data_IF_522125822730
#
_entry.id   IF_522125822730
#
_cell.length_a   1.000
_cell.length_b   1.000
_cell.length_c   1.000
_cell.angle_alpha   90.00
_cell.angle_beta   90.00
_cell.angle_gamma   90.00
#
_symmetry.space_group_name_H-M   'P 1'
#
loop_
_entity.id
_entity.type
_entity.pdbx_description
1 polymer ?
#
# COMPACT_ATOMS: atom_id res chain seq x y z
N UNK A 1 0.84 -12.04 14.87
CA UNK A 1 -0.06 -12.24 14.90
C UNK A 1 -1.06 -12.85 13.56
N UNK A 2 -1.20 -13.96 13.67
CA UNK A 2 -1.63 -14.67 11.94
C UNK A 2 -3.20 -14.87 12.44
N UNK A 3 -4.09 -14.41 11.08
CA UNK A 3 -5.44 -15.05 11.37
C UNK A 3 -5.63 -15.69 9.81
N UNK A 4 -6.49 -16.91 9.55
CA UNK A 4 -7.58 -17.71 8.81
C UNK A 4 -8.70 -17.13 8.20
N UNK A 5 -8.65 -16.10 7.07
CA UNK A 5 -9.53 -15.78 6.58
C UNK A 5 -10.94 -16.35 6.15
N UNK A 6 -10.47 -17.17 5.22
CA UNK A 6 -11.17 -18.07 4.39
C UNK A 6 -10.40 -19.43 4.73
N UNK A 7 -10.72 -20.38 3.67
CA UNK A 7 -10.47 -21.46 3.20
C UNK A 7 -9.52 -20.88 2.29
N UNK A 8 -8.02 -21.90 2.53
CA UNK A 8 -6.66 -21.04 1.68
C UNK A 8 -6.38 -19.71 1.78
N UNK A 9 -6.81 -18.85 2.56
CA UNK A 9 -6.35 -17.39 2.07
C UNK A 9 -6.62 -17.13 3.52
N UNK A 10 -5.13 -16.53 4.40
CA UNK A 10 -5.01 -16.18 5.34
C UNK A 10 -3.71 -14.64 5.55
N UNK A 11 -3.80 -13.82 6.65
CA UNK A 11 -3.36 -12.64 7.00
C UNK A 11 -2.33 -12.83 7.98
N UNK A 12 -0.91 -12.47 7.60
CA UNK A 12 0.49 -12.25 8.36
C UNK A 12 0.59 -11.30 8.96
N UNK A 13 0.82 -10.59 10.04
CA UNK A 13 0.59 -9.90 10.43
C UNK A 13 2.19 -9.63 10.80
N UNK A 14 3.18 -8.11 10.37
CA UNK A 14 4.38 -8.03 10.64
C UNK A 14 4.43 -6.95 11.42
N UNK A 15 5.19 -6.67 12.78
CA UNK A 15 5.44 -5.34 13.32
C UNK A 15 6.78 -5.02 13.18
N UNK A 16 6.75 -3.38 12.94
CA UNK A 16 8.23 -3.20 12.57
C UNK A 16 8.49 -1.72 13.07
N UNK A 17 9.43 -1.23 13.61
CA UNK A 17 9.77 0.53 13.72
C UNK A 17 10.89 1.17 12.38
N UNK A 18 9.87 2.14 12.60
CA UNK A 18 10.30 2.99 11.55
C UNK A 18 11.76 3.77 12.19
N UNK A 19 11.52 4.27 13.36
CA UNK A 19 12.48 4.98 14.41
C UNK A 19 11.54 4.07 15.67
N UNK A 20 12.85 4.34 16.75
CA UNK A 20 12.89 4.22 18.03
C UNK A 20 11.33 4.62 18.97
N UNK A 21 11.13 5.57 18.61
CA UNK A 21 9.92 5.99 18.86
C UNK A 21 8.10 5.91 18.08
N UNK A 22 8.28 5.46 16.75
CA UNK A 22 7.05 4.84 15.40
C UNK A 22 7.10 3.90 15.38
N UNK A 23 6.15 2.70 15.67
CA UNK A 23 6.20 1.60 15.45
C UNK A 23 5.04 1.50 14.74
N UNK A 24 5.04 0.68 14.15
CA UNK A 24 4.10 -0.07 12.65
C UNK A 24 3.61 -1.09 12.57
N UNK A 25 2.94 -1.74 11.61
CA UNK A 25 2.69 -2.77 11.12
C UNK A 25 2.47 -2.69 10.23
N UNK A 26 2.79 -4.04 9.06
CA UNK A 26 1.41 -4.39 7.90
C UNK A 26 1.32 -5.91 7.74
N UNK A 27 0.36 -6.45 6.84
CA UNK A 27 -0.31 -6.96 6.81
C UNK A 27 0.35 -7.46 5.35
N UNK A 28 0.25 -8.76 5.11
CA UNK A 28 1.05 -10.01 4.17
C UNK A 28 0.11 -10.67 4.05
N UNK A 29 -0.83 -11.86 2.91
CA UNK A 29 -1.41 -12.03 2.45
C UNK A 29 -1.28 -13.10 1.96
N UNK A 30 -1.16 -14.55 2.19
CA UNK A 30 -0.73 -15.51 2.03
C UNK A 30 -2.41 -16.25 1.35
N UNK A 31 -1.76 -16.71 0.03
CA UNK A 31 -2.97 -17.99 -0.84
C UNK A 31 -2.56 -18.51 -1.00
N UNK A 32 -3.62 -19.85 -0.56
CA UNK A 32 -2.94 -21.74 -0.48
C UNK A 32 -4.19 -21.96 -2.10
N UNK A 33 -3.19 -22.71 -2.36
CA UNK A 33 -3.90 -23.25 -3.50
C UNK A 33 -2.98 -24.70 -3.37
N UNK A 34 -2.62 -25.05 -4.85
CA UNK A 34 -1.73 -26.07 -5.24
C UNK A 34 -0.39 -26.11 -4.93
N UNK A 35 -0.17 -24.34 -5.09
CA UNK A 35 1.19 -23.79 -4.35
C UNK A 35 0.94 -22.83 -3.80
N UNK A 36 1.91 -22.06 -2.96
CA UNK A 36 1.52 -20.53 -2.16
C UNK A 36 1.95 -19.31 -3.23
N UNK A 37 1.06 -18.31 -3.03
CA UNK A 37 1.35 -17.24 -3.73
C UNK A 37 1.27 -15.87 -2.61
N UNK A 38 2.03 -14.85 -2.52
CA UNK A 38 1.94 -13.80 -1.41
C UNK A 38 1.43 -12.35 -2.29
N UNK A 39 0.60 -12.11 -1.37
CA UNK A 39 0.44 -10.41 -1.97
C UNK A 39 1.61 -9.54 -0.47
N UNK A 40 1.95 -8.83 -1.42
CA UNK A 40 3.00 -8.21 -0.26
C UNK A 40 4.03 -8.88 0.38
N UNK A 41 5.29 -8.60 0.80
CA UNK A 41 6.37 -8.97 1.74
C UNK A 41 6.80 -8.54 2.86
N UNK A 42 6.14 -7.28 3.15
CA UNK A 42 6.39 -6.77 4.75
C UNK A 42 7.76 -5.90 4.34
N UNK A 43 7.95 -5.88 5.10
CA UNK A 43 9.81 -5.17 5.28
C UNK A 43 10.33 -5.83 5.24
N UNK A 44 12.33 -5.97 5.50
CA UNK A 44 13.12 -6.55 5.74
C UNK A 44 13.60 -7.66 6.97
N UNK A 45 13.26 -9.04 6.70
CA UNK A 45 13.20 -10.07 7.68
C UNK A 45 12.17 -10.47 8.13
N UNK A 46 10.65 -10.06 7.45
CA UNK A 46 9.71 -10.77 7.28
C UNK A 46 9.24 -12.45 6.81
N UNK A 47 10.08 -12.54 6.07
CA UNK A 47 10.41 -13.86 5.31
C UNK A 47 10.61 -14.97 6.75
N UNK A 48 10.82 -14.73 7.78
CA UNK A 48 10.77 -15.55 8.99
C UNK A 48 9.34 -15.50 9.37
N UNK A 49 9.01 -14.98 9.73
CA UNK A 49 7.14 -14.96 9.83
C UNK A 49 6.17 -15.02 8.99
N UNK A 50 6.69 -15.53 7.73
CA UNK A 50 5.89 -16.07 7.14
C UNK A 50 5.97 -17.48 6.81
N UNK A 51 7.52 -18.16 6.63
CA UNK A 51 7.84 -18.97 6.24
C UNK A 51 7.39 -20.25 7.81
N UNK A 52 8.09 -19.09 9.13
CA UNK A 52 7.29 -19.85 10.16
C UNK A 52 6.06 -20.23 10.12
N UNK A 53 4.79 -19.00 9.58
CA UNK A 53 3.46 -19.71 9.49
C UNK A 53 3.02 -20.72 8.59
N UNK A 54 4.01 -20.69 7.39
CA UNK A 54 3.96 -21.60 6.21
C UNK A 54 4.27 -22.73 6.78
N UNK A 55 4.90 -23.48 7.66
CA UNK A 55 5.32 -24.66 8.38
C UNK A 55 4.21 -24.95 9.31
N UNK A 56 3.84 -24.32 10.11
CA UNK A 56 2.59 -24.01 10.81
C UNK A 56 1.16 -25.15 10.20
N UNK A 57 0.72 -24.46 9.14
CA UNK A 57 -0.14 -25.03 8.30
C UNK A 57 0.04 -26.10 7.40
N UNK A 58 1.43 -26.80 7.56
CA UNK A 58 2.07 -27.99 6.69
C UNK A 58 2.37 -27.46 5.48
N UNK A 59 2.75 -26.24 5.12
CA UNK A 59 3.42 -25.69 4.15
C UNK A 59 4.97 -25.73 4.00
N UNK A 60 5.67 -25.47 2.53
CA UNK A 60 7.12 -25.47 2.88
C UNK A 60 7.66 -24.22 2.21
N UNK A 61 7.97 -23.13 2.59
CA UNK A 61 8.46 -21.83 1.74
C UNK A 61 9.08 -22.41 0.45
N UNK A 62 9.46 -23.36 -0.24
CA UNK A 62 9.62 -23.59 -1.86
C UNK A 62 8.28 -23.93 -2.52
N UNK A 63 7.61 -23.68 -1.90
CA UNK A 63 5.57 -23.86 -2.40
C UNK A 63 5.22 -22.36 -2.79
N UNK A 64 6.38 -21.43 -2.23
CA UNK A 64 5.71 -20.29 -2.71
C UNK A 64 6.09 -20.21 -4.52
N UNK A 65 5.45 -19.92 -5.22
CA UNK A 65 5.42 -19.50 -7.03
C UNK A 65 5.09 -17.70 -7.39
N UNK A 66 4.59 -17.08 -6.35
CA UNK A 66 4.56 -16.05 -6.97
C UNK A 66 4.63 -14.62 -5.95
N UNK A 67 5.10 -13.99 -5.54
CA UNK A 67 4.65 -12.08 -4.94
C UNK A 67 3.87 -11.42 -5.46
N UNK A 68 2.87 -11.05 -5.96
CA UNK A 68 2.17 -9.71 -6.07
C UNK A 68 2.35 -8.27 -5.03
N UNK A 69 3.55 -7.74 -5.73
CA UNK A 69 3.34 -6.50 -5.13
C UNK A 69 2.57 -5.26 -5.53
N UNK A 70 1.64 -4.96 -4.50
CA UNK A 70 0.96 -3.91 -4.47
C UNK A 70 1.13 -2.62 -5.04
N UNK A 71 2.83 -2.29 -4.54
CA UNK A 71 3.51 -1.11 -4.72
C UNK A 71 5.13 -1.10 -4.15
N UNK A 72 5.78 -0.22 -4.37
CA UNK A 72 7.32 -0.47 -4.00
C UNK A 72 7.60 0.27 -2.24
N UNK A 73 6.35 0.96 -1.78
CA UNK A 73 7.37 1.25 -0.44
C UNK A 73 7.41 0.17 0.21
N UNK A 74 8.66 0.46 1.16
CA UNK A 74 9.79 -0.43 1.98
C UNK A 74 8.93 -1.55 2.63
N UNK A 75 7.67 -1.52 3.34
CA UNK A 75 6.81 -2.77 4.07
C UNK A 75 6.13 -3.45 3.46
N UNK A 76 6.26 -3.23 1.89
CA UNK A 76 5.70 -3.99 0.91
C UNK A 76 6.45 -5.18 0.11
N UNK A 77 7.67 -4.54 -0.18
CA UNK A 77 8.59 -5.28 -0.70
C UNK A 77 9.89 -5.90 0.19
N UNK A 78 10.17 -5.59 1.23
CA UNK A 78 11.44 -5.46 1.69
C UNK A 78 11.52 -7.23 1.75
N UNK A 79 10.75 -7.82 2.03
CA UNK A 79 11.65 -9.20 1.56
C UNK A 79 11.67 -10.24 0.58
N UNK A 80 10.56 -9.67 -0.44
CA UNK A 80 10.89 -9.97 -1.85
C UNK A 80 11.88 -11.03 -2.31
N UNK A 81 13.01 -9.91 -2.15
CA UNK A 81 14.79 -10.39 -3.11
C UNK A 81 14.91 -11.64 -2.18
N UNK A 82 14.76 -11.84 -0.50
CA UNK A 82 15.43 -12.85 -0.02
C UNK A 82 14.45 -13.75 -0.25
N UNK A 83 12.86 -13.84 -0.25
CA UNK A 83 11.89 -14.95 -0.72
C UNK A 83 11.93 -15.46 -2.30
N UNK A 84 12.04 -14.61 -3.01
CA UNK A 84 12.40 -14.91 -4.52
C UNK A 84 14.22 -15.69 -4.58
N UNK A 85 14.94 -15.36 -3.96
CA UNK A 85 16.33 -15.86 -4.06
C UNK A 85 16.20 -17.46 -3.59
N UNK A 86 15.47 -17.71 -2.19
CA UNK A 86 15.50 -18.75 -1.52
C UNK A 86 14.49 -20.19 -2.34
N UNK A 87 13.22 -19.29 -3.62
CA UNK A 87 12.08 -19.68 -3.54
C UNK A 87 12.15 -20.45 -5.43
N UNK A 88 12.81 -19.37 -5.81
CA UNK A 88 12.96 -19.39 -7.64
C UNK A 88 11.45 -18.58 -7.65
N UNK A 89 10.26 -17.95 -6.81
CA UNK A 89 8.78 -17.51 -7.18
C UNK A 89 9.17 -16.13 -8.18
N UNK A 90 7.94 -16.00 -9.07
CA UNK A 90 8.05 -14.45 -10.11
C UNK A 90 7.40 -13.66 -9.23
N UNK A 91 7.71 -12.80 -9.82
CA UNK A 91 7.41 -11.29 -8.38
C UNK A 91 6.58 -10.50 -9.89
N UNK A 92 5.76 -9.89 -9.23
CA UNK A 92 4.49 -9.44 -10.30
C UNK A 92 4.78 -8.05 -9.57
N UNK A 93 4.85 -6.51 -10.39
CA UNK A 93 4.51 -5.79 -9.96
C UNK A 93 4.15 -4.50 -11.22
N UNK A 94 3.55 -3.50 -11.10
CA UNK A 94 3.61 -2.69 -11.88
C UNK A 94 4.47 -2.00 -12.59
N UNK A 95 4.40 -1.14 -14.05
CA UNK A 95 5.82 -0.62 -14.59
C UNK A 95 6.25 0.52 -13.93
N UNK A 96 5.62 1.41 -13.24
CA UNK A 96 6.24 2.99 -12.83
C UNK A 96 6.37 2.39 -11.43
N UNK A 97 5.84 1.09 -11.10
CA UNK A 97 6.60 0.57 -9.43
C UNK A 97 8.01 -0.17 -9.58
N UNK A 98 8.31 -0.71 -10.41
CA UNK A 98 9.52 -1.23 -11.12
C UNK A 98 10.96 -0.70 -10.85
N UNK A 99 10.80 0.19 -10.75
CA UNK A 99 12.36 1.00 -11.02
C UNK A 99 12.68 0.95 -9.46
N UNK A 100 12.25 1.13 -9.03
CA UNK A 100 12.39 1.22 -6.99
C UNK A 100 12.46 0.07 -6.62
N UNK A 101 11.66 -1.04 -6.89
CA UNK A 101 11.64 -2.68 -6.43
C UNK A 101 12.94 -3.05 -7.18
N UNK A 102 13.76 -2.69 -8.45
CA UNK A 102 14.70 -2.95 -8.51
C UNK A 102 15.86 -2.34 -8.25
N UNK A 103 15.88 -0.98 -7.78
CA UNK A 103 16.78 0.12 -7.48
C UNK A 103 16.27 0.27 -6.11
N UNK A 104 16.52 0.11 -4.90
CA UNK A 104 16.21 0.70 -3.72
C UNK A 104 17.32 1.55 -3.24
N UNK A 105 17.92 1.82 -3.56
CA UNK A 105 19.11 3.20 -3.39
C UNK A 105 18.11 4.43 -4.17
N UNK A 106 18.19 3.92 -5.31
CA UNK A 106 17.32 5.42 -6.35
C UNK A 106 16.09 5.59 -5.53
N UNK A 107 15.32 4.72 -4.99
CA UNK A 107 14.30 4.71 -3.91
C UNK A 107 14.18 5.93 -2.71
N UNK A 108 15.67 5.62 -2.59
CA UNK A 108 15.94 6.16 -1.19
C UNK A 108 16.18 7.66 -1.49
N UNK A 109 16.81 7.36 -2.52
CA UNK A 109 17.25 9.17 -3.34
C UNK A 109 15.94 9.92 -3.53
N UNK A 110 15.41 9.19 -3.86
CA UNK A 110 14.08 10.14 -4.17
C UNK A 110 12.86 9.86 -3.04
N UNK A 111 12.63 8.86 -2.22
CA UNK A 111 12.06 9.26 -0.85
C UNK A 111 12.34 8.28 0.36
N UNK A 112 13.65 9.06 0.97
CA UNK A 112 14.48 9.18 1.90
C UNK A 112 12.91 8.65 3.09
N UNK A 113 13.21 7.89 4.15
CA UNK A 113 12.62 7.60 4.99
C UNK A 113 13.69 7.15 6.15
N UNK A 114 13.45 7.48 7.63
CA UNK A 114 14.59 6.55 8.38
C UNK A 114 14.15 4.89 8.43
N UNK A 115 15.58 4.98 8.83
CA UNK A 115 15.85 3.16 8.57
C UNK A 115 15.35 2.45 7.54
N UNK A 116 15.90 3.23 6.42
CA UNK A 116 15.14 2.89 5.20
C UNK A 116 15.43 1.20 4.27
N UNK A 117 16.79 0.95 4.59
CA UNK A 117 17.54 -0.09 3.76
C UNK A 117 17.14 -1.26 4.76
N UNK A 118 17.04 -1.23 6.11
CA UNK A 118 16.57 -2.33 7.13
C UNK A 118 15.10 -2.45 7.24
N UNK A 119 14.46 -1.67 6.55
CA UNK A 119 12.65 -1.62 5.85
C UNK A 119 12.77 -2.16 4.36
N UNK A 120 13.61 -1.71 3.53
CA UNK A 120 13.54 -2.39 2.12
C UNK A 120 13.99 -3.30 1.89
N UNK A 121 15.17 -3.83 2.46
CA UNK A 121 15.81 -5.17 2.88
C UNK A 121 17.29 -4.86 1.29
N UNK A 122 16.50 -5.51 0.27
CA UNK A 122 17.20 -5.38 -0.85
C UNK A 122 16.41 -5.37 -2.17
N UNK A 123 17.00 -4.87 -3.35
CA UNK A 123 16.26 -4.90 -4.50
C UNK A 123 16.41 -6.18 -5.19
N UNK A 124 15.31 -6.26 -5.69
CA UNK A 124 14.81 -7.59 -6.55
C UNK A 124 14.44 -7.38 -7.95
N UNK A 125 14.21 -7.91 -8.71
CA UNK A 125 14.35 -8.11 -10.27
C UNK A 125 12.48 -8.49 -10.01
N UNK A 126 11.77 -7.88 -10.57
CA UNK A 126 10.39 -7.81 -11.30
C UNK A 126 10.46 -8.84 -12.65
N UNK A 127 10.06 -10.43 -12.13
CA UNK A 127 10.33 -11.18 -13.42
C UNK A 127 8.30 -10.53 -14.62
N UNK A 128 7.42 -10.20 -13.54
CA UNK A 128 6.18 -10.01 -14.62
C UNK A 128 5.59 -8.70 -14.51
N UNK A 129 5.74 -7.63 -15.70
CA UNK A 129 4.89 -6.65 -15.34
C UNK A 129 3.86 -6.31 -15.84
N UNK A 130 3.18 -6.22 -14.58
CA UNK A 130 1.16 -5.75 -14.78
C UNK A 130 0.71 -4.50 -14.85
N UNK A 131 -0.12 -4.79 -15.74
CA UNK A 131 -0.87 -3.73 -15.65
C UNK A 131 -2.46 -3.80 -15.49
N UNK A 132 -3.30 -2.23 -15.38
CA UNK A 132 -4.61 -2.52 -14.42
C UNK A 132 -5.55 -3.23 -15.78
N UNK A 133 -6.51 -4.22 -15.47
CA UNK A 133 -7.17 -5.20 -16.63
C UNK A 133 -6.55 -6.05 -16.74
N UNK A 134 -5.28 -6.36 -16.72
CA UNK A 134 -4.83 -8.00 -16.58
C UNK A 134 -5.55 -8.81 -15.70
N UNK A 135 -5.85 -10.24 -16.20
CA UNK A 135 -6.12 -11.36 -15.56
C UNK A 135 -4.53 -12.25 -15.45
N UNK A 136 -4.41 -12.51 -13.97
CA UNK A 136 -3.41 -13.61 -14.43
C UNK A 136 -4.05 -15.15 -13.56
N UNK A 137 -3.73 -16.31 -14.10
CA UNK A 137 -3.99 -17.23 -13.87
C UNK A 137 -2.74 -17.89 -13.57
N UNK A 138 -2.31 -17.92 -11.89
CA UNK A 138 -1.03 -18.31 -11.29
C UNK A 138 -1.46 -20.41 -11.74
N UNK A 139 -2.43 -20.55 -11.29
CA UNK A 139 -2.98 -22.22 -10.90
C UNK A 139 -3.94 -22.15 -11.60
N UNK A 140 -4.60 -23.57 -12.19
CA UNK A 140 -6.41 -23.75 -12.47
C UNK A 140 -6.95 -23.39 -11.09
N UNK A 141 -7.80 -22.65 -11.71
CA UNK A 141 -8.82 -22.26 -10.74
C UNK A 141 -8.50 -20.74 -9.98
N UNK A 142 -7.66 -20.58 -10.07
CA UNK A 142 -7.36 -19.33 -9.64
C UNK A 142 -6.92 -17.92 -10.64
N UNK A 143 -8.14 -16.85 -10.02
CA UNK A 143 -7.86 -16.05 -11.08
C UNK A 143 -7.95 -14.59 -10.06
N UNK A 144 -6.71 -13.79 -10.58
CA UNK A 144 -6.38 -12.89 -10.28
C UNK A 144 -6.40 -11.60 -10.99
N UNK A 145 -7.40 -10.63 -10.74
CA UNK A 145 -7.14 -8.97 -11.78
C UNK A 145 -6.38 -8.10 -11.20
N UNK A 146 -5.92 -7.61 -11.99
CA UNK A 146 -5.09 -6.36 -11.47
C UNK A 146 -6.40 -5.23 -11.74
N UNK A 147 -5.96 -4.43 -10.30
CA UNK A 147 -6.63 -3.15 -10.56
C UNK A 147 -5.82 -1.86 -10.29
N UNK A 148 -5.62 -0.99 -11.10
CA UNK A 148 -4.62 0.06 -10.93
C UNK A 148 -5.51 0.84 -9.83
N UNK A 149 -4.64 1.31 -9.08
CA UNK A 149 -4.73 1.90 -7.60
C UNK A 149 -4.12 2.56 -7.46
N UNK A 150 -4.00 3.83 -8.16
CA UNK A 150 -3.14 4.88 -8.43
C UNK A 150 -3.29 6.21 -7.19
N UNK A 151 -2.43 6.98 -6.21
CA UNK A 151 -2.63 7.85 -5.46
C UNK A 151 -2.07 7.51 -4.22
N UNK A 152 -1.90 6.38 -3.64
CA UNK A 152 -1.12 6.25 -2.12
C UNK A 152 0.41 6.08 -2.96
N UNK A 153 0.60 5.52 -4.37
CA UNK A 153 1.84 5.72 -5.13
C UNK A 153 1.65 6.02 -6.81
N UNK A 154 2.77 5.79 -7.00
CA UNK A 154 2.86 6.67 -8.79
C UNK A 154 1.81 5.72 -9.83
N UNK A 155 2.17 3.85 -9.41
CA UNK A 155 1.41 3.32 -10.42
C UNK A 155 1.22 1.87 -9.54
N UNK A 156 0.81 2.16 -8.06
CA UNK A 156 0.02 0.99 -7.47
C UNK A 156 -0.94 0.47 -8.17
N UNK A 157 -1.20 -0.85 -7.62
CA UNK A 157 -1.85 -1.82 -8.00
C UNK A 157 -2.42 -2.51 -6.74
N UNK A 158 -3.86 -2.83 -6.91
CA UNK A 158 -4.83 -3.54 -6.16
C UNK A 158 -4.96 -5.25 -6.79
N UNK A 159 -5.46 -6.29 -6.46
CA UNK A 159 -5.13 -7.30 -6.84
C UNK A 159 -6.59 -8.10 -6.25
N UNK A 160 -7.23 -8.30 -6.69
CA UNK A 160 -9.04 -8.94 -6.83
C UNK A 160 -8.87 -10.79 -7.19
N UNK A 161 -8.76 -11.78 -5.97
CA UNK A 161 -8.76 -12.73 -6.46
C UNK A 161 -10.12 -13.16 -6.71
N UNK A 162 -10.88 -13.60 -7.80
CA UNK A 162 -12.18 -13.87 -8.05
C UNK A 162 -12.82 -14.87 -7.58
N UNK A 163 -12.00 -15.74 -7.53
CA UNK A 163 -12.65 -17.49 -6.81
C UNK A 163 -12.80 -17.14 -5.16
N UNK A 164 -12.22 -16.08 -4.38
CA UNK A 164 -12.23 -15.88 -2.70
C UNK A 164 -12.80 -14.49 -2.83
N UNK A 165 -13.37 -13.74 -3.63
CA UNK A 165 -14.15 -12.62 -3.97
C UNK A 165 -13.24 -11.69 -2.43
N UNK A 166 -12.08 -11.88 -2.77
CA UNK A 166 -10.83 -11.26 -2.04
C UNK A 166 -10.60 -9.82 -2.97
N UNK A 167 -9.98 -8.77 -2.30
CA UNK A 167 -9.77 -7.47 -2.91
C UNK A 167 -8.63 -7.11 -2.06
N UNK A 168 -7.07 -7.06 -2.72
CA UNK A 168 -6.04 -6.52 -1.58
C UNK A 168 -5.44 -5.41 -2.34
N UNK A 169 -5.54 -4.48 -1.13
CA UNK A 169 -5.79 -3.01 -1.60
C UNK A 169 -4.14 -2.21 -1.33
N UNK A 170 -3.40 -2.64 -0.81
CA UNK A 170 -1.95 -2.63 -0.02
C UNK A 170 -2.52 -1.36 0.62
N UNK A 171 -2.10 -0.24 0.17
CA UNK A 171 -2.26 1.39 1.22
C UNK A 171 -3.41 2.14 0.15
N UNK A 172 -4.10 1.55 -0.75
CA UNK A 172 -5.08 2.62 -1.14
C UNK A 172 -5.82 3.04 -1.05
N UNK A 173 -6.48 2.42 0.33
CA UNK A 173 -7.25 3.10 1.24
C UNK A 173 -6.69 3.65 2.45
N UNK A 174 -6.94 5.22 2.46
CA UNK A 174 -6.62 6.08 3.20
C UNK A 174 -7.18 5.71 4.88
N UNK A 175 -6.38 5.30 5.80
CA UNK A 175 -7.13 4.66 6.80
C UNK A 175 -7.44 5.36 7.70
N UNK A 176 -8.89 5.56 8.73
CA UNK A 176 -9.30 6.46 9.17
C UNK A 176 -8.88 6.87 11.04
N UNK A 177 -8.62 7.78 10.91
CA UNK A 177 -7.93 7.88 12.50
C UNK A 177 -6.82 7.85 12.27
N UNK A 178 -5.50 7.38 11.24
CA UNK A 178 -3.88 7.32 11.24
C UNK A 178 -4.06 8.71 10.43
N UNK A 179 -2.32 8.58 9.44
CA UNK A 179 -1.90 9.41 9.15
C UNK A 179 -2.38 9.52 7.62
N UNK A 180 -3.16 9.96 6.91
CA UNK A 180 -3.67 10.24 5.29
C UNK A 180 -2.14 10.22 4.72
N UNK A 181 -1.61 8.87 3.55
CA UNK A 181 -0.70 8.81 2.90
C UNK A 181 -1.07 8.80 1.54
N UNK A 182 -0.87 9.75 0.35
CA UNK A 182 -1.20 9.71 -0.71
C UNK A 182 -0.44 11.06 -1.42
N UNK A 183 0.13 10.67 -2.37
CA UNK A 183 0.51 11.95 -3.64
C UNK A 183 -0.16 12.40 -4.22
N UNK A 184 -1.58 12.24 -4.54
CA UNK A 184 -2.64 12.45 -5.68
C UNK A 184 -3.53 12.46 -5.64
N UNK A 185 -4.41 13.65 -5.19
CA UNK A 185 -5.71 13.56 -4.26
C UNK A 185 -6.52 13.06 -5.35
N UNK A 186 -6.61 13.60 -7.09
CA UNK A 186 -7.70 13.07 -7.36
C UNK A 186 -7.26 11.31 -8.07
N UNK A 187 -5.86 10.96 -7.85
CA UNK A 187 -5.67 9.49 -8.28
C UNK A 187 -6.62 9.00 -7.21
N UNK A 188 -6.29 9.29 -5.61
CA UNK A 188 -6.71 8.60 -4.99
C UNK A 188 -8.13 8.50 -5.01
N UNK A 189 -9.00 9.72 -5.31
CA UNK A 189 -10.58 9.78 -5.13
C UNK A 189 -10.60 8.73 -6.30
N UNK A 190 -10.36 8.80 -7.77
CA UNK A 190 -10.48 7.53 -8.72
C UNK A 190 -10.67 6.46 -8.39
N UNK A 191 -9.30 5.71 -7.41
CA UNK A 191 -8.95 4.90 -6.94
C UNK A 191 -10.41 4.08 -6.03
N UNK A 192 -10.61 4.90 -4.88
CA UNK A 192 -11.73 5.00 -4.21
C UNK A 192 -12.81 4.41 -4.71
N UNK A 193 -13.49 5.45 -5.64
CA UNK A 193 -14.88 5.55 -6.63
C UNK A 193 -14.56 3.85 -7.36
N UNK A 194 -13.61 3.92 -7.92
CA UNK A 194 -13.39 2.40 -8.70
C UNK A 194 -13.17 1.21 -8.03
N UNK A 195 -12.66 1.30 -6.89
CA UNK A 195 -12.80 -0.16 -5.88
C UNK A 195 -14.24 -0.37 -5.18
N UNK A 196 -14.87 0.74 -5.04
CA UNK A 196 -16.28 0.96 -4.65
C UNK A 196 -17.35 0.03 -5.94
N UNK A 197 -17.12 0.15 -6.64
CA UNK A 197 -17.38 -0.14 -8.11
C UNK A 197 -17.11 -1.86 -8.23
N UNK A 198 -16.26 -2.49 -7.63
CA UNK A 198 -16.00 -3.82 -7.72
C UNK A 198 -17.37 -4.93 -6.82
N UNK A 199 -17.65 -5.75 -7.54
CA UNK A 199 -18.74 -6.81 -7.09
C UNK A 199 -18.83 -7.76 -7.77
N UNK A 200 -18.55 -9.30 -6.94
CA UNK A 200 -18.69 -9.04 -5.44
C UNK A 200 -17.47 -9.33 -4.57
N UNK A 201 -17.13 -8.50 -3.67
CA UNK A 201 -15.88 -8.51 -2.94
C UNK A 201 -16.68 -8.74 -1.41
N UNK A 202 -15.87 -9.77 -0.86
CA UNK A 202 -16.64 -10.28 0.52
C UNK A 202 -15.36 -9.93 1.88
N UNK A 203 -14.12 -9.89 1.03
CA UNK A 203 -12.89 -9.79 1.98
C UNK A 203 -12.40 -8.39 1.10
N UNK A 204 -12.25 -7.10 1.67
CA UNK A 204 -11.15 -5.99 1.70
C UNK A 204 -9.95 -6.38 2.23
N UNK A 205 -9.01 -6.21 2.12
CA UNK A 205 -7.54 -6.30 3.22
C UNK A 205 -6.38 -5.49 2.44
N UNK A 206 -6.84 -4.89 3.17
CA UNK A 206 -6.07 -3.66 3.49
C UNK A 206 -4.62 -3.40 3.64
N UNK A 207 -3.24 -3.27 3.90
CA UNK A 207 -1.83 -3.59 4.26
C UNK A 207 -1.74 -3.02 5.93
N UNK A 208 -2.59 -1.50 6.17
CA UNK A 208 -2.03 -0.87 7.55
C UNK A 208 -3.89 -0.96 8.25
N UNK A 209 -4.84 -1.77 7.93
CA UNK A 209 -6.00 -1.54 8.74
C UNK A 209 -6.15 -3.14 8.72
N UNK A 210 -7.37 -3.53 9.86
CA UNK A 210 -8.12 -4.96 9.11
C UNK A 210 -8.68 -5.29 8.11
N UNK A 211 -8.68 -6.17 8.29
CA UNK A 211 -9.82 -6.76 7.25
C UNK A 211 -11.17 -6.69 7.11
N UNK A 212 -11.68 -6.28 6.49
CA UNK A 212 -13.22 -5.74 6.22
C UNK A 212 -13.87 -6.33 5.63
N UNK A 213 -15.13 -6.84 5.54
CA UNK A 213 -15.78 -7.84 5.12
C UNK A 213 -17.29 -7.12 4.36
N UNK A 214 -17.80 -7.18 3.09
CA UNK A 214 -18.68 -6.97 2.86
C UNK A 214 -19.30 -5.71 3.17
N UNK A 215 -20.41 -5.03 3.34
CA UNK A 215 -20.99 -3.57 3.85
C UNK A 215 -19.81 -2.65 4.57
N UNK A 216 -19.21 -3.75 5.25
CA UNK A 216 -17.73 -3.22 5.74
C UNK A 216 -16.56 -2.73 5.49
N UNK A 217 -16.35 -2.84 4.26
CA UNK A 217 -15.22 -2.74 2.87
C UNK A 217 -15.73 -1.20 2.49
N UNK A 218 -17.06 -1.33 1.84
CA UNK A 218 -17.92 -0.54 1.26
C UNK A 218 -18.10 1.06 2.11
N UNK A 219 -18.09 0.56 3.42
CA UNK A 219 -18.29 1.91 4.71
C UNK A 219 -16.52 2.24 5.26
N UNK A 220 -15.93 1.54 4.57
CA UNK A 220 -14.33 1.83 4.84
C UNK A 220 -14.11 2.70 3.70
N UNK A 221 -13.83 2.55 2.79
CA UNK A 221 -14.11 3.10 1.76
C UNK A 221 -14.63 4.66 1.14
N UNK A 222 -15.62 4.69 1.98
CA UNK A 222 -16.77 5.56 1.68
C UNK A 222 -16.23 6.50 3.24
N UNK A 223 -15.30 6.04 4.20
CA UNK A 223 -15.07 7.08 5.07
C UNK A 223 -13.63 7.51 4.50
N UNK A 224 -12.86 6.62 3.72
CA UNK A 224 -11.52 7.49 3.17
C UNK A 224 -12.13 8.75 1.90
N UNK A 225 -13.69 8.39 1.72
CA UNK A 225 -13.65 9.86 0.41
C UNK A 225 -14.04 10.75 0.93
N UNK A 226 -14.89 10.53 1.99
CA UNK A 226 -15.32 11.36 2.96
C UNK A 226 -13.99 12.41 3.30
N UNK A 227 -12.93 11.84 4.13
CA UNK A 227 -11.70 12.70 4.52
C UNK A 227 -10.85 12.98 3.26
N UNK A 228 -10.90 12.71 2.28
CA UNK A 228 -10.19 13.73 1.39
C UNK A 228 -10.71 14.68 1.11
N UNK A 229 -12.05 14.62 1.19
CA UNK A 229 -13.25 15.71 0.69
C UNK A 229 -12.70 16.83 1.86
N UNK A 230 -13.25 16.14 3.01
CA UNK A 230 -12.33 17.09 4.18
C UNK A 230 -11.10 17.95 4.30
N UNK A 231 -9.86 17.12 4.10
CA UNK A 231 -8.84 17.84 4.14
C UNK A 231 -8.98 18.22 2.52
N UNK A 232 -9.89 18.11 1.28
CA UNK A 232 -10.05 19.70 0.60
C UNK A 232 -10.85 20.81 0.92
N UNK A 233 -11.45 20.53 1.64
CA UNK A 233 -12.30 21.63 2.40
C UNK A 233 -11.93 22.49 3.13
N UNK A 234 -10.88 22.17 4.23
CA UNK A 234 -9.97 22.74 4.95
C UNK A 234 -8.86 23.57 4.29
N UNK A 235 -8.44 23.05 3.16
CA UNK A 235 -7.63 23.69 2.30
C UNK A 235 -7.83 24.68 1.15
N UNK A 236 -9.30 24.77 1.54
CA UNK A 236 -10.27 25.53 0.37
C UNK A 236 -10.55 26.76 1.31
N UNK A 237 -10.59 26.49 2.96
CA UNK A 237 -10.71 27.39 3.34
C UNK A 237 -9.59 28.50 4.12
N UNK A 238 -8.64 27.37 3.94
CA UNK A 238 -7.21 28.49 4.16
C UNK A 238 -6.88 29.45 3.28
N UNK A 239 -6.84 29.10 2.09
CA UNK A 239 -6.46 29.40 0.78
C UNK A 239 -7.91 30.49 0.61
N UNK A 240 -8.55 30.89 0.96
CA UNK A 240 -9.30 31.86 1.06
C UNK A 240 -9.74 33.02 2.20
N UNK A 241 -9.11 32.53 3.31
CA UNK A 241 -8.59 33.70 4.15
C UNK A 241 -7.49 34.42 4.02
N UNK A 242 -6.53 33.92 4.59
CA UNK A 242 -5.27 34.57 4.70
C UNK A 242 -4.48 33.43 4.47
N UNK A 243 -3.83 32.97 3.54
CA UNK A 243 -2.78 31.88 3.30
C UNK A 243 -1.22 32.09 3.49
N UNK A 244 -0.61 31.51 4.61
CA UNK A 244 0.68 32.05 4.42
C UNK A 244 1.42 32.02 3.44
N UNK A 245 2.31 33.08 2.92
CA UNK A 245 3.35 32.62 1.95
C UNK A 245 4.71 31.61 1.98
N UNK A 246 5.21 31.53 3.35
CA UNK A 246 5.69 30.29 4.08
C UNK A 246 4.92 28.57 3.78
N UNK A 247 5.44 27.62 3.10
CA UNK A 247 4.72 26.55 2.79
C UNK A 247 4.31 25.86 4.31
N UNK A 248 5.94 25.83 5.06
CA UNK A 248 5.59 25.18 6.40
C UNK A 248 4.62 25.67 6.78
N UNK A 249 4.33 27.16 7.44
CA UNK A 249 3.55 27.83 8.14
C UNK A 249 1.79 27.52 7.45
N UNK A 250 1.80 26.91 5.68
CA UNK A 250 1.09 27.07 5.16
C UNK A 250 0.43 25.99 5.63
N UNK A 251 0.86 24.68 5.76
CA UNK A 251 1.00 23.53 6.16
C UNK A 251 0.23 23.21 7.66
N UNK A 252 1.19 24.13 8.49
CA UNK A 252 0.82 24.25 9.76
C UNK A 252 -0.82 25.04 10.07
N UNK A 253 -1.16 25.81 9.22
CA UNK A 253 -2.55 26.53 9.58
C UNK A 253 -3.43 25.39 8.74
N UNK A 254 -3.17 24.75 8.14
CA UNK A 254 -4.00 23.88 7.25
C UNK A 254 -4.40 22.80 8.35
N UNK A 255 -3.49 22.16 8.82
CA UNK A 255 -3.29 21.15 9.75
C UNK A 255 -4.09 21.53 10.91
N UNK A 256 -3.63 22.73 11.67
CA UNK A 256 -4.99 23.56 12.94
C UNK A 256 -6.45 23.53 12.18
N UNK A 257 -6.67 24.20 10.68
CA UNK A 257 -8.13 24.29 10.83
C UNK A 257 -8.69 22.88 10.59
N UNK A 258 -8.10 21.66 10.53
CA UNK A 258 -8.10 20.31 10.23
C UNK A 258 -8.65 19.80 11.95
N UNK A 259 -7.73 20.45 12.74
CA UNK A 259 -7.49 19.38 13.84
C UNK A 259 -6.65 18.25 13.62
N UNK A 260 -5.67 18.61 12.78
CA UNK A 260 -4.81 17.34 12.23
C UNK A 260 -3.24 17.61 12.89
N UNK A 261 -3.45 18.43 13.53
CA UNK A 261 -2.09 19.05 13.85
C UNK A 261 -0.88 18.13 14.78
N UNK A 262 -1.38 16.65 15.24
CA UNK A 262 -1.02 15.61 15.69
C UNK A 262 0.07 14.92 14.33
N UNK A 263 0.34 15.10 13.27
CA UNK A 263 0.63 14.97 12.43
C UNK A 263 1.49 16.22 11.48
N UNK A 264 1.68 17.20 12.22
CA UNK A 264 2.86 17.97 11.75
C UNK A 264 4.06 17.22 12.06
N UNK A 265 4.80 17.66 11.10
CA UNK A 265 6.44 17.36 10.80
C UNK A 265 6.57 15.91 9.92
N UNK A 266 5.17 15.08 9.95
CA UNK A 266 5.34 14.16 9.20
C UNK A 266 5.91 14.70 7.51
N UNK A 267 6.87 14.13 6.86
CA UNK A 267 6.62 14.72 5.49
C UNK A 267 5.87 14.01 4.47
N UNK A 268 5.22 12.86 4.72
CA UNK A 268 4.69 11.57 3.84
C UNK A 268 3.31 12.50 4.32
N UNK A 269 2.90 12.98 5.35
CA UNK A 269 1.62 13.85 5.07
C UNK A 269 2.00 15.51 5.08
N UNK A 270 2.66 16.10 4.82
CA UNK A 270 2.66 16.97 3.99
C UNK A 270 2.74 17.06 2.68
N UNK A 271 3.22 16.18 1.78
CA UNK A 271 2.99 15.79 0.60
C UNK A 271 1.13 15.15 0.65
N UNK A 272 0.99 14.99 1.09
CA UNK A 272 -0.46 14.24 1.00
C UNK A 272 -1.47 15.88 1.16
N UNK A 273 -1.27 16.84 2.25
CA UNK A 273 -1.39 18.28 2.34
C UNK A 273 -1.14 18.64 0.73
N UNK A 274 0.11 18.58 0.16
CA UNK A 274 0.34 19.79 -1.17
C UNK A 274 -0.25 19.21 -2.19
N UNK A 275 -0.61 17.83 -2.09
CA UNK A 275 -1.43 17.26 -3.40
C UNK A 275 -2.94 17.91 -3.64
N UNK A 276 -3.45 18.75 -2.56
CA UNK A 276 -4.72 19.27 -2.66
C UNK A 276 -4.67 20.84 -3.26
N UNK A 277 -3.27 21.66 -3.06
CA UNK A 277 -2.95 23.02 -3.00
C UNK A 277 -3.24 23.16 -4.75
N UNK A 278 -3.31 24.42 -5.50
CA UNK A 278 -3.27 24.39 -6.92
C UNK A 278 -2.04 23.78 -7.38
N UNK A 279 -2.23 23.83 -8.82
CA UNK A 279 -1.03 23.22 -9.73
C UNK A 279 0.34 23.98 -9.47
N UNK A 280 0.41 25.26 -8.93
CA UNK A 280 1.71 26.21 -9.46
C UNK A 280 1.98 26.24 -7.59
N UNK A 281 1.43 25.15 -6.94
CA UNK A 281 2.01 25.45 -5.72
C UNK A 281 2.34 23.92 -4.96
N UNK A 282 1.86 22.84 -5.66
CA UNK A 282 2.36 21.31 -5.31
C UNK A 282 3.91 21.54 -5.68
N UNK A 283 4.33 21.95 -5.67
CA UNK A 283 6.03 21.62 -6.08
C UNK A 283 7.05 21.54 -5.36
N UNK A 284 6.90 20.03 -4.73
CA UNK A 284 7.21 19.13 -3.60
C UNK A 284 7.64 17.67 -3.90
N UNK A 285 6.34 17.35 -4.57
CA UNK A 285 5.82 15.94 -4.88
C UNK A 285 6.47 15.27 -6.23
N UNK A 286 6.81 16.28 -6.72
CA UNK A 286 6.66 15.86 -8.44
C UNK A 286 8.14 14.81 -8.61
N UNK A 287 9.32 14.73 -7.66
CA UNK A 287 10.45 13.28 -8.28
C UNK A 287 9.69 12.15 -7.91
N UNK A 288 8.43 11.49 -7.91
CA UNK A 288 7.88 10.58 -7.65
C UNK A 288 7.34 9.93 -8.97
N UNK A 289 7.87 11.00 -10.54
CA UNK A 289 7.48 10.60 -11.63
C UNK A 289 8.80 9.65 -12.27
#
# INVERSE_FOLDING_TARGET
MVMKLCEGLHQIRVDFQVTPEIKRFAYIYLIEGAACYLVDSGVGGSEKAIFSYMEKIGRRPEEIRGIFLTHAHPDHIGSASVIRELTGCTVYASRGERRWIENIDLQFQERPIPNFHALAGASTQVDAVVTDGDAITPEPGMEIKVIGSRGHSCDGVSYWLRNREALFTGDAIPVWNDVPIYINRDWSMDTLHRLASLSPVRFYCPAWDKVYTGRGGAEAISRALDLIEEIQRGVDAVMKDRPATDRAALISQICTKLGMERFLGNPLFAGTIASHLPSGMQDISSRES
#
